data_IF_811850239073
#
_entry.id   IF_811850239073
#
_cell.length_a   1.000
_cell.length_b   1.000
_cell.length_c   1.000
_cell.angle_alpha   90.00
_cell.angle_beta   90.00
_cell.angle_gamma   90.00
#
_symmetry.space_group_name_H-M   'P 1'
#
loop_
_entity.id
_entity.type
_entity.pdbx_description
1 polymer ?
#
# COMPACT_ATOMS: atom_id res chain seq x y z
N UNK A 1 -34.62 -11.80 18.80
CA UNK A 1 -33.59 -12.09 17.89
C UNK A 1 -33.16 -13.14 18.26
N UNK A 2 -32.14 -13.73 17.53
CA UNK A 2 -31.27 -14.88 18.07
C UNK A 2 -29.90 -14.06 17.40
N UNK A 3 -28.98 -14.33 18.29
CA UNK A 3 -27.28 -14.15 17.32
C UNK A 3 -27.16 -14.55 15.85
N UNK A 4 -27.32 -15.69 16.25
CA UNK A 4 -27.19 -16.35 14.67
C UNK A 4 -27.83 -15.06 13.17
N UNK A 5 -29.15 -14.49 13.64
CA UNK A 5 -30.00 -13.80 12.57
C UNK A 5 -29.18 -12.48 12.69
N UNK A 6 -28.90 -11.83 13.83
CA UNK A 6 -27.91 -10.71 14.13
C UNK A 6 -26.99 -10.71 13.36
N UNK A 7 -26.05 -11.84 13.42
CA UNK A 7 -25.11 -12.06 12.74
C UNK A 7 -25.25 -12.01 10.78
N UNK A 8 -26.09 -12.37 10.71
CA UNK A 8 -26.54 -12.48 9.52
C UNK A 8 -26.90 -11.40 8.88
N UNK A 9 -27.64 -10.65 9.74
CA UNK A 9 -27.88 -9.21 8.98
C UNK A 9 -26.82 -8.00 8.98
N UNK A 10 -25.64 -8.41 10.07
CA UNK A 10 -24.21 -7.50 9.34
C UNK A 10 -23.70 -8.09 8.36
N UNK A 11 -23.87 -9.52 7.87
CA UNK A 11 -23.44 -9.83 6.51
C UNK A 11 -23.84 -9.02 4.85
N UNK A 12 -25.33 -8.87 5.48
CA UNK A 12 -26.15 -8.94 4.21
C UNK A 12 -26.05 -6.80 4.50
N UNK A 13 -25.19 -6.36 5.21
CA UNK A 13 -25.41 -4.78 5.68
C UNK A 13 -24.24 -4.75 4.81
N UNK A 14 -23.09 -5.73 4.43
CA UNK A 14 -21.94 -5.21 3.85
C UNK A 14 -22.23 -5.22 1.95
N UNK A 15 -21.76 -4.14 1.58
CA UNK A 15 -22.23 -3.11 0.73
C UNK A 15 -23.66 -2.88 0.05
N UNK A 16 -24.38 -3.13 1.28
CA UNK A 16 -25.62 -2.73 1.26
C UNK A 16 -26.05 -1.19 1.92
N UNK A 17 -27.26 -0.62 1.45
CA UNK A 17 -27.63 0.35 3.12
C UNK A 17 -28.47 -0.69 4.02
N UNK A 18 -28.80 0.34 4.87
CA UNK A 18 -30.06 -0.14 6.17
C UNK A 18 -31.20 -0.12 5.50
N UNK A 19 -31.70 0.36 4.84
CA UNK A 19 -32.93 0.62 4.27
C UNK A 19 -33.15 -0.54 2.59
N UNK A 20 -32.12 -0.92 2.62
CA UNK A 20 -32.42 -2.15 1.79
C UNK A 20 -32.30 -3.67 2.60
N UNK A 21 -31.50 -3.49 3.56
CA UNK A 21 -31.22 -4.82 4.80
C UNK A 21 -33.39 -4.80 5.06
N UNK A 22 -33.35 -3.25 5.58
CA UNK A 22 -34.43 -3.39 6.33
C UNK A 22 -35.86 -3.75 5.43
N UNK A 23 -36.29 -3.70 4.16
CA UNK A 23 -37.10 -3.98 2.76
C UNK A 23 -36.86 -5.31 3.10
N UNK A 24 -35.80 -6.46 3.14
CA UNK A 24 -35.45 -7.46 2.45
C UNK A 24 -35.93 -8.26 3.82
N UNK A 25 -35.66 -7.91 5.26
CA UNK A 25 -36.39 -8.85 6.16
C UNK A 25 -37.21 -8.03 6.84
N UNK A 26 -38.04 -6.97 6.45
CA UNK A 26 -39.26 -6.38 7.02
C UNK A 26 -38.94 -5.91 8.29
N UNK A 27 -37.65 -5.49 8.95
CA UNK A 27 -36.86 -4.96 10.17
C UNK A 27 -37.10 -3.40 9.97
N UNK A 28 -37.24 -2.60 10.80
CA UNK A 28 -37.44 -1.32 11.25
C UNK A 28 -36.05 -1.01 11.30
N UNK A 29 -35.42 -0.13 10.08
CA UNK A 29 -34.07 0.92 10.00
C UNK A 29 -33.35 1.16 12.01
N UNK A 30 -33.98 1.47 12.38
CA UNK A 30 -33.61 2.30 13.94
C UNK A 30 -33.43 0.33 14.52
N UNK A 31 -33.81 -0.88 14.32
CA UNK A 31 -33.88 -1.68 14.70
C UNK A 31 -32.74 -2.65 14.30
N UNK A 32 -32.16 -2.53 13.26
CA UNK A 32 -31.08 -2.32 12.37
C UNK A 32 -29.98 -1.68 13.04
N UNK A 33 -30.31 -0.36 13.54
CA UNK A 33 -29.06 0.18 13.86
C UNK A 33 -28.49 -0.16 15.44
N UNK A 34 -29.75 -0.48 16.26
CA UNK A 34 -29.79 -0.90 17.39
C UNK A 34 -28.70 -2.62 17.44
N UNK A 35 -29.08 -3.25 16.42
CA UNK A 35 -28.20 -4.49 16.35
C UNK A 35 -26.62 -4.11 16.15
N UNK A 36 -25.86 -3.27 15.18
CA UNK A 36 -25.23 -2.41 14.51
C UNK A 36 -24.33 -2.33 16.02
N UNK A 37 -25.21 -1.17 16.97
CA UNK A 37 -24.74 -0.95 18.06
C UNK A 37 -24.47 -1.99 19.20
N UNK A 38 -24.74 -3.05 18.96
CA UNK A 38 -24.92 -4.36 20.04
C UNK A 38 -23.61 -5.13 19.49
N UNK A 39 -23.42 -5.14 18.01
CA UNK A 39 -22.58 -6.19 18.06
C UNK A 39 -21.43 -5.69 17.26
N UNK A 40 -21.15 -4.77 17.19
CA UNK A 40 -19.93 -3.70 16.76
C UNK A 40 -19.69 -2.99 18.43
N UNK A 41 -18.65 -3.55 19.37
CA UNK A 41 -18.49 -3.24 20.41
C UNK A 41 -16.99 -1.71 19.91
N UNK A 42 -17.28 -0.61 20.15
CA UNK A 42 -16.19 0.65 19.79
C UNK A 42 -14.57 0.52 19.88
N UNK A 43 -14.64 -0.89 21.38
CA UNK A 43 -13.31 -0.66 21.64
C UNK A 43 -12.83 -2.17 21.29
N UNK A 44 -11.73 -2.32 20.94
CA UNK A 44 -11.05 -3.27 20.75
C UNK A 44 -10.90 -3.78 22.13
N UNK A 45 -11.31 -5.68 22.38
CA UNK A 45 -11.08 -6.09 23.43
C UNK A 45 -9.94 -6.80 23.50
N UNK A 46 -8.82 -6.10 24.30
CA UNK A 46 -7.72 -6.66 24.15
C UNK A 46 -7.33 -8.12 25.15
N UNK A 47 -8.94 -8.50 25.73
CA UNK A 47 -8.53 -9.74 26.35
C UNK A 47 -7.96 -11.18 25.81
N UNK A 48 -7.00 -11.71 26.31
CA UNK A 48 -6.48 -12.85 25.63
C UNK A 48 -5.37 -12.23 24.34
N UNK A 49 -5.25 -11.38 23.82
CA UNK A 49 -4.14 -10.95 23.10
C UNK A 49 -3.19 -11.19 23.90
N UNK A 50 -1.84 -12.30 23.94
CA UNK A 50 -0.87 -12.06 24.23
C UNK A 50 0.01 -10.81 24.14
N UNK A 51 0.37 -10.86 22.99
CA UNK A 51 1.14 -10.00 22.06
C UNK A 51 1.13 -9.54 20.79
N UNK A 52 1.60 -8.36 20.71
CA UNK A 52 0.72 -6.92 19.29
C UNK A 52 2.40 -6.97 18.64
N UNK A 53 3.01 -7.60 17.80
CA UNK A 53 4.31 -7.92 17.52
C UNK A 53 4.29 -7.10 16.21
N UNK A 54 3.26 -7.43 15.28
CA UNK A 54 3.13 -5.86 13.95
C UNK A 54 2.10 -5.68 13.93
N UNK A 55 1.90 -4.20 14.01
CA UNK A 55 0.87 -3.12 13.21
C UNK A 55 1.30 -2.69 12.19
N UNK A 56 0.22 -2.57 11.38
CA UNK A 56 0.01 -2.29 10.01
C UNK A 56 -1.14 -0.85 10.29
N UNK A 57 -0.71 0.11 9.66
CA UNK A 57 -1.15 1.75 9.62
C UNK A 57 -1.70 1.90 8.18
N UNK A 58 -2.66 1.99 7.27
CA UNK A 58 -3.08 2.40 6.39
C UNK A 58 -3.87 3.40 6.27
N UNK A 59 -4.28 4.24 5.29
CA UNK A 59 -5.55 5.10 4.74
C UNK A 59 -6.23 4.84 3.40
N UNK A 60 -7.65 4.65 3.81
CA UNK A 60 -8.70 4.21 3.07
C UNK A 60 -9.65 5.73 2.50
N UNK A 61 -9.57 6.03 1.42
CA UNK A 61 -10.72 7.19 1.10
C UNK A 61 -12.34 5.93 0.80
N UNK A 62 -13.24 7.06 1.84
CA UNK A 62 -14.37 5.97 1.45
C UNK A 62 -15.36 7.11 0.24
N UNK A 63 -14.94 8.47 -0.10
CA UNK A 63 -15.64 8.64 -1.13
C UNK A 63 -14.64 9.57 -2.20
N UNK A 64 -14.99 8.86 -3.69
CA UNK A 64 -14.05 9.10 -4.36
C UNK A 64 -13.84 11.24 -4.62
N UNK A 65 -13.18 11.70 -5.01
CA UNK A 65 -13.29 13.16 -4.94
C UNK A 65 -13.32 13.91 -3.30
N UNK A 66 -13.88 13.65 -2.61
CA UNK A 66 -14.17 14.47 -1.05
C UNK A 66 -13.31 13.56 0.02
N UNK A 67 -12.34 14.46 0.75
CA UNK A 67 -11.02 14.75 1.53
C UNK A 67 -11.48 12.97 2.72
N UNK A 68 -12.56 12.50 2.86
CA UNK A 68 -12.62 11.99 3.51
C UNK A 68 -12.17 10.36 3.39
N UNK A 69 -11.28 10.23 4.52
CA UNK A 69 -10.04 9.22 4.69
C UNK A 69 -10.81 8.73 5.98
N UNK A 70 -10.55 7.34 5.98
CA UNK A 70 -10.71 6.26 7.13
C UNK A 70 -9.21 6.02 7.47
N UNK A 71 -8.58 5.98 8.47
CA UNK A 71 -7.11 5.69 8.78
C UNK A 71 -7.35 4.04 9.34
N UNK A 72 -6.92 2.81 8.69
CA UNK A 72 -7.38 1.53 9.01
C UNK A 72 -5.94 1.31 9.90
N UNK A 73 -6.24 0.52 11.21
CA UNK A 73 -5.04 -0.24 12.13
C UNK A 73 -5.48 -1.41 12.10
N UNK A 74 -4.38 -1.96 11.59
CA UNK A 74 -4.29 -3.81 11.93
C UNK A 74 -3.29 -4.49 12.61
N UNK A 75 -3.17 -5.18 12.75
CA UNK A 75 -2.19 -5.90 13.82
C UNK A 75 -2.13 -7.52 12.84
N UNK A 76 -1.20 -8.77 13.26
CA UNK A 76 -0.96 -9.55 13.31
C UNK A 76 -1.57 -10.04 14.54
N UNK A 77 -2.74 -10.94 15.13
CA UNK A 77 -2.89 -11.26 16.28
C UNK A 77 -3.12 -13.07 16.25
N UNK A 78 -2.53 -13.92 16.64
CA UNK A 78 -2.78 -15.59 16.66
C UNK A 78 -2.98 -16.01 15.04
N UNK A 79 -1.49 -15.42 14.63
CA UNK A 79 -0.99 -15.69 12.84
C UNK A 79 -2.21 -15.06 11.98
N UNK A 80 -3.66 -14.10 12.37
CA UNK A 80 -3.84 -13.61 11.77
C UNK A 80 -4.56 -12.14 11.39
N UNK A 81 -4.30 -11.44 10.47
CA UNK A 81 -4.55 -9.81 10.55
C UNK A 81 -5.69 -9.63 10.75
N UNK A 82 -5.85 -8.81 12.01
CA UNK A 82 -6.99 -8.15 12.30
C UNK A 82 -7.25 -6.97 12.34
N UNK A 83 -8.09 -6.08 12.16
CA UNK A 83 -8.23 -4.82 11.94
C UNK A 83 -8.57 -4.53 13.86
N UNK A 84 -7.58 -3.67 14.61
CA UNK A 84 -8.03 -3.11 15.55
C UNK A 84 -8.14 -1.81 15.90
N UNK A 85 -8.53 -0.67 14.93
CA UNK A 85 -8.55 0.42 14.94
C UNK A 85 -9.42 0.96 13.69
N UNK A 86 -10.15 1.55 14.02
CA UNK A 86 -10.56 2.54 12.55
C UNK A 86 -10.40 4.00 13.04
N UNK A 87 -10.20 5.16 12.43
CA UNK A 87 -10.13 6.30 13.06
C UNK A 87 -10.65 7.30 12.20
N UNK A 88 -11.57 8.78 12.31
CA UNK A 88 -12.06 9.53 10.90
C UNK A 88 -10.56 10.71 10.58
N UNK A 89 -9.59 10.57 10.86
CA UNK A 89 -8.75 11.24 10.87
C UNK A 89 -7.19 10.67 10.85
N UNK A 90 -5.99 11.51 9.81
CA UNK A 90 -5.10 10.68 10.18
C UNK A 90 -4.28 11.51 11.00
N UNK A 91 -4.80 12.25 11.35
CA UNK A 91 -3.53 13.41 12.02
C UNK A 91 -3.04 12.51 13.25
N UNK A 92 -1.40 13.28 13.45
CA UNK A 92 -0.65 12.32 13.90
C UNK A 92 -1.10 11.98 15.81
N UNK A 93 -1.36 13.29 16.16
CA UNK A 93 -2.81 13.07 17.72
C UNK A 93 -3.60 11.79 17.83
N UNK A 94 -4.47 11.78 16.62
CA UNK A 94 -5.22 10.89 16.75
C UNK A 94 -4.93 9.29 16.88
N UNK A 95 -3.38 9.27 16.15
CA UNK A 95 -2.97 7.91 15.86
C UNK A 95 -1.98 7.73 17.37
N UNK A 96 -1.43 8.95 17.73
CA UNK A 96 -0.92 8.67 18.89
C UNK A 96 -1.66 8.11 20.27
N UNK A 97 -3.54 8.74 19.95
CA UNK A 97 -4.02 8.67 20.86
C UNK A 97 -4.53 7.15 21.19
N UNK A 98 -4.85 6.64 19.71
CA UNK A 98 -5.72 5.22 19.83
C UNK A 98 -3.94 3.85 20.02
N UNK A 99 -2.68 4.73 19.56
CA UNK A 99 -1.62 3.95 20.54
C UNK A 99 -1.30 3.68 21.91
N UNK A 100 -1.95 5.03 22.60
CA UNK A 100 -1.63 5.25 23.82
C UNK A 100 -2.91 4.49 24.68
N UNK A 101 -3.98 4.39 23.53
CA UNK A 101 -5.04 3.22 24.43
C UNK A 101 -4.72 1.80 24.59
N UNK A 102 -3.67 1.47 23.89
CA UNK A 102 -3.14 -0.14 23.64
C UNK A 102 -2.52 -0.06 25.43
N UNK A 103 -3.14 -1.57 26.03
CA UNK A 103 -2.71 -1.92 27.07
C UNK A 103 -1.27 -2.13 27.16
N UNK A 104 -0.52 -1.36 28.45
CA UNK A 104 0.88 -0.87 28.44
C UNK A 104 1.55 -2.32 28.36
N UNK A 105 1.36 -3.80 29.14
CA UNK A 105 1.33 -5.07 28.61
C UNK A 105 1.90 -5.31 27.04
N UNK A 106 0.70 -4.90 26.00
CA UNK A 106 0.86 -5.33 24.77
C UNK A 106 1.30 -4.15 24.19
N UNK A 107 1.32 -3.02 24.43
CA UNK A 107 2.49 -1.88 23.89
C UNK A 107 4.48 -2.09 24.31
N UNK A 108 4.38 -2.99 24.87
CA UNK A 108 5.78 -3.47 25.31
C UNK A 108 6.39 -4.64 24.07
N UNK A 109 5.15 -5.10 23.56
CA UNK A 109 5.24 -6.79 22.85
C UNK A 109 5.67 -6.18 20.99
N UNK A 110 5.31 -4.60 20.96
CA UNK A 110 5.16 -4.27 19.33
C UNK A 110 7.13 -4.10 19.25
N UNK A 111 7.12 -4.85 18.08
CA UNK A 111 8.62 -4.78 17.56
C UNK A 111 8.17 -4.47 16.33
N UNK A 112 7.52 -4.13 15.52
CA UNK A 112 7.48 -3.70 13.70
C UNK A 112 5.91 -2.44 13.70
N UNK A 113 5.99 -1.71 13.38
CA UNK A 113 4.99 -0.56 13.13
C UNK A 113 4.78 -0.28 11.09
N UNK A 114 4.68 -1.08 10.58
CA UNK A 114 4.27 -0.98 9.02
C UNK A 114 3.56 0.24 8.78
N UNK A 115 4.01 1.45 7.67
CA UNK A 115 2.60 2.43 7.14
C UNK A 115 3.19 2.38 6.25
N UNK A 116 2.65 3.37 5.22
CA UNK A 116 3.05 4.43 4.38
C UNK A 116 3.49 5.63 4.69
N UNK A 117 4.73 6.24 3.97
CA UNK A 117 5.79 6.77 5.08
C UNK A 117 5.27 8.29 5.17
N UNK A 118 4.08 8.21 6.01
CA UNK A 118 3.59 9.51 6.16
C UNK A 118 4.37 9.84 7.95
N UNK A 119 5.29 10.77 7.90
CA UNK A 119 5.61 11.26 9.04
C UNK A 119 4.90 11.26 10.16
N UNK A 120 3.41 11.84 9.92
CA UNK A 120 2.44 11.54 11.17
C UNK A 120 2.37 10.35 11.99
N UNK A 121 2.19 9.13 10.97
CA UNK A 121 2.71 7.64 11.22
C UNK A 121 3.53 7.49 12.10
N UNK A 122 5.24 7.60 11.28
CA UNK A 122 6.10 7.25 11.81
C UNK A 122 6.50 8.06 13.24
N UNK A 123 5.89 9.45 13.43
CA UNK A 123 6.45 10.08 14.37
C UNK A 123 5.19 9.67 15.55
N UNK A 124 3.82 9.26 15.82
CA UNK A 124 3.47 8.42 16.31
C UNK A 124 3.71 6.83 17.00
N UNK A 125 4.06 6.23 16.45
CA UNK A 125 4.98 5.26 16.67
C UNK A 125 6.31 5.33 17.30
N UNK A 126 7.32 6.27 17.19
CA UNK A 126 8.25 6.43 17.40
C UNK A 126 7.65 6.92 19.31
N UNK A 127 6.53 7.89 19.38
CA UNK A 127 6.19 8.28 20.54
C UNK A 127 5.93 8.14 21.39
N UNK A 128 5.26 6.58 21.30
CA UNK A 128 3.91 5.65 21.58
C UNK A 128 4.92 4.42 21.84
N UNK A 129 5.62 3.67 21.05
CA UNK A 129 6.73 2.69 21.47
C UNK A 129 7.89 2.40 21.88
N UNK A 130 8.63 3.91 21.60
CA UNK A 130 10.10 4.08 21.85
C UNK A 130 10.68 4.19 20.67
N UNK A 131 12.03 3.92 20.80
CA UNK A 131 13.39 3.66 19.93
C UNK A 131 13.59 2.37 19.21
N UNK A 132 13.14 1.64 20.45
CA UNK A 132 13.36 -0.13 19.91
C UNK A 132 12.30 -0.50 18.25
N UNK A 133 11.35 0.17 18.24
CA UNK A 133 10.29 -0.09 17.16
C UNK A 133 10.96 0.01 15.74
N UNK A 134 10.88 -0.97 14.77
CA UNK A 134 11.50 -1.19 13.73
C UNK A 134 9.89 -0.36 13.35
N UNK A 135 10.36 0.87 12.41
CA UNK A 135 9.56 1.24 11.42
C UNK A 135 9.79 0.91 10.04
N UNK A 136 8.70 0.23 9.49
CA UNK A 136 8.86 -0.67 8.43
C UNK A 136 7.93 0.35 7.56
N UNK A 137 8.30 0.27 6.00
CA UNK A 137 7.90 1.14 4.94
C UNK A 137 7.18 0.09 4.45
N UNK A 138 5.74 -0.08 3.64
CA UNK A 138 4.84 -0.68 3.12
C UNK A 138 5.51 -0.90 1.41
N UNK A 139 5.95 -2.07 1.34
CA UNK A 139 6.16 -2.34 0.06
C UNK A 139 5.64 -1.96 -1.54
N UNK A 140 4.11 -2.01 -0.91
CA UNK A 140 3.17 -1.75 -1.97
C UNK A 140 3.17 0.11 -2.50
N UNK A 141 3.20 0.56 -1.40
CA UNK A 141 3.54 2.03 -1.97
C UNK A 141 5.12 2.59 -1.88
N UNK A 142 6.03 1.69 -1.51
CA UNK A 142 7.29 1.82 -1.76
C UNK A 142 7.44 1.47 -3.16
N UNK A 143 6.85 0.60 -3.91
CA UNK A 143 6.61 -0.01 -5.09
C UNK A 143 5.76 0.81 -6.51
N UNK A 144 4.94 1.62 -5.80
CA UNK A 144 4.15 2.75 -6.66
C UNK A 144 5.15 3.61 -6.77
N UNK A 145 5.78 4.81 -5.56
CA UNK A 145 6.38 5.18 -6.02
C UNK A 145 7.68 5.31 -7.07
N UNK A 146 8.02 4.37 -7.07
CA UNK A 146 9.74 3.85 -8.27
C UNK A 146 8.45 3.80 -9.48
N UNK A 147 7.30 3.06 -9.76
CA UNK A 147 6.79 2.70 -10.66
C UNK A 147 5.87 4.02 -11.34
N UNK A 148 5.61 5.14 -10.40
CA UNK A 148 5.17 6.24 -10.82
C UNK A 148 6.46 7.37 -11.98
N UNK A 149 7.71 6.95 -11.55
CA UNK A 149 8.62 7.59 -12.04
C UNK A 149 8.95 7.15 -13.53
N UNK A 150 8.73 5.63 -13.51
CA UNK A 150 8.45 4.95 -15.12
C UNK A 150 7.21 5.23 -16.06
N UNK A 151 5.97 5.01 -15.45
CA UNK A 151 4.87 5.82 -15.88
C UNK A 151 4.85 7.10 -16.33
N UNK A 152 5.51 8.19 -15.51
CA UNK A 152 6.15 9.73 -16.43
C UNK A 152 6.75 9.42 -17.19
N UNK A 153 7.76 8.73 -17.10
CA UNK A 153 8.87 8.57 -18.38
C UNK A 153 7.74 7.88 -19.39
N UNK A 154 7.06 7.24 -19.52
CA UNK A 154 6.56 6.07 -20.41
C UNK A 154 5.45 7.58 -21.25
N UNK A 155 4.49 8.19 -20.22
CA UNK A 155 3.74 9.41 -20.87
C UNK A 155 4.30 10.07 -21.65
N UNK A 156 5.98 10.54 -21.45
CA UNK A 156 6.73 11.24 -21.97
C UNK A 156 7.57 10.66 -23.78
N UNK A 157 7.51 9.43 -23.36
CA UNK A 157 8.15 8.58 -24.32
C UNK A 157 6.94 8.56 -25.51
N UNK A 158 5.58 8.07 -25.08
CA UNK A 158 4.83 8.16 -25.56
C UNK A 158 4.42 9.12 -26.55
N UNK A 159 4.17 10.25 -26.11
CA UNK A 159 4.11 11.43 -27.02
C UNK A 159 5.09 11.80 -27.69
N UNK A 160 6.26 11.82 -27.35
CA UNK A 160 7.61 11.55 -28.55
C UNK A 160 7.33 10.78 -29.65
N UNK A 161 6.98 9.49 -29.28
CA UNK A 161 6.93 8.38 -30.66
C UNK A 161 5.79 8.79 -31.38
N UNK A 162 4.80 9.37 -30.82
CA UNK A 162 3.34 10.00 -31.99
C UNK A 162 3.62 10.96 -32.84
N UNK A 163 4.97 11.41 -32.58
CA UNK A 163 5.20 12.99 -33.19
C UNK A 163 6.14 12.08 -34.41
N UNK A 164 7.05 11.02 -33.95
CA UNK A 164 7.70 10.23 -34.77
C UNK A 164 7.81 9.69 -36.10
N UNK A 165 6.83 8.36 -34.87
CA UNK A 165 6.84 7.28 -35.76
C UNK A 165 5.31 7.20 -36.64
N UNK A 166 5.44 6.40 -37.63
CA UNK A 166 4.36 6.33 -38.60
C UNK A 166 2.88 5.78 -37.64
N UNK A 167 1.61 5.84 -38.37
CA UNK A 167 0.60 5.25 -38.04
C UNK A 167 0.70 3.56 -38.07
N UNK A 168 1.37 3.04 -38.67
CA UNK A 168 1.46 1.67 -38.45
C UNK A 168 2.70 1.06 -37.93
N UNK A 169 3.12 1.66 -37.32
CA UNK A 169 4.18 1.54 -36.29
C UNK A 169 3.78 2.06 -35.07
N UNK A 170 2.80 2.89 -34.92
CA UNK A 170 2.00 3.30 -33.47
C UNK A 170 1.01 2.15 -32.98
N UNK A 171 0.51 1.69 -34.17
CA UNK A 171 -0.23 0.78 -34.48
C UNK A 171 -0.23 -1.18 -34.13
N UNK A 172 1.16 -0.54 -34.20
CA UNK A 172 2.37 -2.41 -33.80
C UNK A 172 2.63 -2.23 -32.39
N UNK A 173 2.14 -0.56 -31.63
CA UNK A 173 2.85 -0.67 -30.40
C UNK A 173 1.54 -0.71 -29.38
N UNK A 174 0.22 -0.93 -29.45
CA UNK A 174 -0.67 -0.83 -29.03
C UNK A 174 -1.22 -1.42 -28.02
N UNK A 175 -1.17 -1.44 -26.95
CA UNK A 175 -1.19 -1.75 -25.92
C UNK A 175 -0.04 -2.41 -24.69
N UNK A 176 0.83 -1.80 -25.65
CA UNK A 176 2.37 -2.02 -24.64
C UNK A 176 2.13 -1.48 -23.43
N UNK A 177 1.78 -0.18 -23.49
CA UNK A 177 1.51 0.14 -21.46
C UNK A 177 1.03 -0.45 -20.82
N UNK A 178 -0.21 -1.28 -21.29
CA UNK A 178 -0.72 -2.48 -20.27
C UNK A 178 0.14 -3.70 -20.09
N UNK A 179 1.31 -3.95 -21.08
CA UNK A 179 1.94 -4.93 -21.03
C UNK A 179 3.33 -4.37 -19.99
N UNK A 180 3.63 -3.08 -20.21
CA UNK A 180 4.92 -2.69 -19.00
C UNK A 180 4.15 -2.78 -17.43
N UNK A 181 3.34 -2.62 -17.32
CA UNK A 181 2.65 -2.97 -15.97
C UNK A 181 2.66 -4.37 -15.46
N UNK A 182 2.51 -5.60 -16.22
CA UNK A 182 2.73 -6.45 -15.69
C UNK A 182 4.31 -7.01 -15.48
N UNK A 183 3.99 -8.09 -14.52
CA UNK A 183 5.98 -8.81 -13.50
C UNK A 183 5.86 -9.35 -15.01
N UNK A 184 7.04 -9.35 -15.50
CA UNK A 184 8.06 -9.90 -16.52
C UNK A 184 8.17 -11.65 -16.56
N UNK A 185 7.33 -12.34 -15.81
CA UNK A 185 7.37 -13.46 -15.66
C UNK A 185 6.15 -13.75 -15.95
N UNK A 186 4.78 -12.73 -15.94
CA UNK A 186 3.72 -13.26 -16.50
C UNK A 186 3.00 -12.77 -17.62
N UNK A 187 4.49 -12.41 -18.17
CA UNK A 187 4.31 -11.76 -20.03
C UNK A 187 4.30 -13.57 -20.80
N UNK A 188 4.05 -13.48 -21.93
CA UNK A 188 3.21 -14.41 -23.09
C UNK A 188 4.61 -13.84 -24.08
N UNK A 189 4.96 -14.93 -24.83
CA UNK A 189 5.83 -14.80 -26.06
C UNK A 189 5.63 -13.43 -26.83
N UNK A 190 4.71 -13.43 -26.95
CA UNK A 190 3.42 -11.83 -27.69
C UNK A 190 4.48 -10.71 -27.06
N UNK A 191 3.41 -10.77 -25.93
CA UNK A 191 3.93 -9.46 -24.95
C UNK A 191 5.53 -9.19 -24.76
N UNK A 192 6.27 -9.93 -25.15
CA UNK A 192 7.53 -10.22 -24.48
C UNK A 192 8.15 -9.36 -25.82
N UNK A 193 7.48 -10.15 -26.67
CA UNK A 193 8.08 -9.33 -28.41
C UNK A 193 7.66 -7.61 -28.74
N UNK A 194 6.22 -7.42 -28.07
CA UNK A 194 5.48 -5.95 -28.46
C UNK A 194 6.60 -4.95 -27.16
N UNK A 195 7.22 -5.52 -26.02
CA UNK A 195 8.00 -4.79 -25.49
C UNK A 195 9.33 -4.40 -26.00
N UNK A 196 9.75 -5.94 -26.73
CA UNK A 196 10.73 -5.13 -27.68
C UNK A 196 10.90 -4.29 -28.58
N UNK A 197 9.65 -4.10 -29.42
CA UNK A 197 9.33 -3.31 -30.47
C UNK A 197 9.64 -2.62 -29.71
N UNK A 198 8.52 -2.03 -28.65
CA UNK A 198 8.40 -1.20 -28.21
C UNK A 198 10.21 -0.02 -27.85
N UNK A 199 10.71 -1.23 -26.40
CA UNK A 199 12.25 -0.90 -26.47
C UNK A 199 13.50 -0.20 -27.86
N UNK A 200 12.98 -0.73 -28.39
CA UNK A 200 13.56 -0.33 -29.66
C UNK A 200 13.65 1.08 -30.02
N UNK A 201 12.06 1.90 -30.18
CA UNK A 201 11.49 3.06 -30.17
C UNK A 201 12.10 3.63 -29.26
N UNK A 202 12.19 3.14 -27.82
CA UNK A 202 12.72 3.79 -26.71
C UNK A 202 13.69 3.04 -25.71
N UNK A 203 14.62 3.11 -25.37
CA UNK A 203 15.82 2.97 -25.11
C UNK A 203 15.84 3.55 -23.72
N UNK A 204 15.68 4.61 -23.46
CA UNK A 204 15.86 5.20 -21.93
C UNK A 204 14.36 4.26 -21.53
N UNK A 205 13.57 4.68 -22.02
CA UNK A 205 12.21 3.54 -21.27
C UNK A 205 12.60 2.20 -21.00
N UNK A 206 13.24 1.04 -21.65
CA UNK A 206 13.81 0.11 -21.36
C UNK A 206 14.66 0.18 -19.94
N UNK A 207 15.94 0.89 -20.40
CA UNK A 207 16.71 1.06 -18.89
C UNK A 207 15.81 1.42 -17.75
N UNK A 208 14.80 2.45 -17.86
CA UNK A 208 13.84 2.74 -16.53
C UNK A 208 13.39 1.35 -16.47
N UNK A 209 12.46 0.92 -16.94
CA UNK A 209 11.54 -0.71 -16.84
C UNK A 209 12.97 -1.30 -16.30
N UNK A 210 13.68 -2.14 -17.24
CA UNK A 210 14.87 -2.58 -16.44
C UNK A 210 15.20 -2.26 -14.53
N UNK A 211 15.18 -0.97 -14.51
CA UNK A 211 15.72 -0.21 -13.27
C UNK A 211 14.25 -0.36 -12.44
N UNK A 212 13.14 -0.71 -12.42
CA UNK A 212 12.12 -0.82 -11.62
C UNK A 212 11.93 -2.52 -11.62
N UNK A 213 12.21 -3.49 -12.34
CA UNK A 213 12.34 -4.72 -12.17
C UNK A 213 13.45 -5.17 -11.35
N UNK A 214 14.68 -4.16 -11.58
CA UNK A 214 15.86 -4.85 -10.46
C UNK A 214 15.72 -4.22 -9.75
N UNK A 215 14.80 -3.53 -8.83
CA UNK A 215 14.79 -3.11 -7.42
C UNK A 215 13.09 -3.62 -7.32
N UNK A 216 11.93 -4.42 -7.97
CA UNK A 216 11.25 -5.27 -7.12
C UNK A 216 12.20 -6.23 -7.14
N UNK A 217 13.04 -7.40 -7.88
CA UNK A 217 13.72 -8.46 -7.74
C UNK A 217 14.53 -8.16 -6.34
N UNK A 218 15.15 -6.88 -5.71
CA UNK A 218 15.65 -6.94 -4.68
C UNK A 218 14.73 -7.21 -3.52
N UNK A 219 13.04 -6.70 -3.36
CA UNK A 219 12.54 -6.89 -2.38
C UNK A 219 11.76 -8.11 -2.57
N UNK A 220 12.05 -8.96 -3.83
CA UNK A 220 11.73 -10.78 -3.79
C UNK A 220 12.61 -11.34 -3.21
N UNK A 221 13.86 -10.86 -3.04
CA UNK A 221 14.61 -11.42 -2.98
C UNK A 221 14.95 -11.85 -1.05
N UNK A 222 15.32 -13.10 -0.44
CA UNK A 222 15.19 -13.22 0.92
C UNK A 222 16.55 -12.90 1.25
N UNK A 223 16.96 -11.47 1.75
CA UNK A 223 17.65 -10.64 1.78
C UNK A 223 17.65 -10.45 3.52
N UNK A 224 18.88 -10.27 4.51
CA UNK A 224 19.34 -9.84 5.65
C UNK A 224 19.26 -8.16 5.24
N UNK A 225 18.81 -7.56 5.83
CA UNK A 225 18.66 -5.94 6.04
C UNK A 225 19.95 -5.22 5.60
N UNK A 226 21.38 -6.39 6.15
CA UNK A 226 22.55 -5.47 5.14
C UNK A 226 22.59 -5.40 4.09
N UNK A 227 22.25 -6.70 3.17
CA UNK A 227 22.59 -7.34 2.18
C UNK A 227 21.69 -6.21 1.23
N UNK A 228 20.31 -6.46 1.95
CA UNK A 228 18.98 -4.90 1.34
C UNK A 228 19.76 -3.85 0.97
N UNK A 229 19.89 -3.13 2.31
CA UNK A 229 21.17 -1.74 2.17
C UNK A 229 22.31 -1.68 1.10
N UNK A 230 22.77 -2.66 0.63
CA UNK A 230 23.60 -2.53 -0.52
C UNK A 230 23.94 -3.08 -1.26
N UNK A 231 22.59 -3.37 -1.50
CA UNK A 231 22.01 -4.34 -3.25
C UNK A 231 21.19 -2.55 -3.11
N UNK A 232 20.39 -2.66 -2.54
CA UNK A 232 19.85 -0.77 -3.23
C UNK A 232 20.72 0.56 -2.86
N UNK A 233 21.99 0.32 -2.51
CA UNK A 233 22.30 1.53 -2.76
C UNK A 233 23.20 1.09 -4.42
N UNK A 234 23.52 -0.02 -4.43
CA UNK A 234 24.29 -0.45 -5.57
C UNK A 234 23.31 -0.18 -6.77
N UNK A 235 22.09 -0.71 -6.59
CA UNK A 235 20.59 0.36 -7.16
C UNK A 235 20.49 1.72 -7.69
N UNK A 236 20.40 2.40 -6.81
CA UNK A 236 20.71 3.93 -6.37
C UNK A 236 22.05 4.64 -7.66
N UNK A 237 23.17 3.70 -7.05
CA UNK A 237 24.20 4.36 -7.62
C UNK A 237 23.65 3.80 -9.25
N UNK A 238 23.71 3.05 -10.09
CA UNK A 238 23.15 2.64 -11.27
C UNK A 238 22.23 3.58 -11.77
N UNK A 239 21.43 4.05 -11.27
CA UNK A 239 20.51 4.92 -11.63
C UNK A 239 20.96 6.41 -12.07
N UNK A 240 21.50 6.89 -11.04
CA UNK A 240 22.36 7.94 -11.47
C UNK A 240 23.58 7.77 -12.17
N UNK A 241 24.29 6.78 -12.51
CA UNK A 241 25.18 6.81 -13.22
C UNK A 241 24.67 6.95 -15.06
N UNK A 242 23.19 6.21 -14.80
CA UNK A 242 22.64 6.18 -16.39
C UNK A 242 22.03 7.28 -16.35
N UNK A 243 21.86 8.30 -15.58
CA UNK A 243 21.06 9.83 -15.22
C UNK A 243 19.48 9.35 -15.79
N UNK A 244 19.30 8.44 -15.46
CA UNK A 244 17.66 8.10 -15.47
C UNK A 244 16.55 9.10 -14.59
N UNK A 245 16.53 10.53 -15.05
CA UNK A 245 16.35 11.34 -14.36
C UNK A 245 14.49 11.28 -13.86
N UNK A 246 13.56 10.11 -14.41
CA UNK A 246 12.42 9.71 -13.52
C UNK A 246 12.49 9.13 -12.41
N UNK A 247 13.15 9.07 -11.88
CA UNK A 247 13.57 8.27 -10.49
C UNK A 247 14.37 9.06 -9.67
N UNK A 248 14.27 10.28 -9.51
CA UNK A 248 14.53 11.48 -9.14
C UNK A 248 14.20 12.03 -7.64
N UNK A 249 12.57 11.85 -7.67
CA UNK A 249 11.69 12.08 -7.02
C UNK A 249 11.92 10.73 -5.42
N UNK A 250 11.63 9.65 -6.54
CA UNK A 250 11.95 8.58 -5.34
C UNK A 250 13.57 8.30 -4.78
N UNK A 251 14.59 8.54 -5.44
CA UNK A 251 15.46 8.80 -4.73
C UNK A 251 15.68 9.69 -3.71
N UNK A 252 15.13 11.12 -3.59
CA UNK A 252 14.88 11.59 -2.35
C UNK A 252 14.41 10.78 -1.54
N UNK A 253 13.04 10.72 -1.91
CA UNK A 253 12.18 9.65 -0.57
C UNK A 253 13.02 8.50 -0.21
N UNK A 254 14.25 7.90 -1.18
CA UNK A 254 14.35 6.76 -0.72
C UNK A 254 15.98 7.21 0.29
N UNK A 255 16.57 8.34 -0.09
CA UNK A 255 17.11 9.21 0.93
C UNK A 255 16.75 9.63 2.29
N UNK A 256 15.73 10.07 2.60
CA UNK A 256 15.25 10.42 3.64
C UNK A 256 14.67 9.25 4.28
N UNK A 257 13.94 8.65 3.72
CA UNK A 257 13.46 6.85 4.79
C UNK A 257 14.15 6.12 4.45
N UNK A 258 15.67 5.91 4.49
CA UNK A 258 16.45 4.86 3.81
C UNK A 258 16.40 3.76 4.62
N UNK A 259 16.41 4.22 6.16
CA UNK A 259 15.91 3.23 7.13
C UNK A 259 14.81 2.19 7.42
N UNK A 260 14.10 3.22 6.98
CA UNK A 260 12.31 2.15 7.56
C UNK A 260 11.93 1.59 5.96
N UNK A 261 13.19 2.06 4.67
CA UNK A 261 12.62 1.17 3.40
C UNK A 261 13.96 -0.09 3.45
N UNK A 262 14.32 0.12 4.18
CA UNK A 262 15.77 -1.09 4.13
C UNK A 262 15.34 -2.20 5.23
#
# INVERSE_FOLDING_TARGET
MTKAFEQQMLLELINSTLEDVSRKHAIGVEALQGILDRCIEPKVDWQGVEALEVIGIDEIALKKGHRDFVVVISAYIDAQLRVIGLLEERTRAAVEAFFRSIPKRLRRTVAVVCSDLYAGFLGAAKAVFGRRVLLCADRFHVARLYRDGLETLRKRELKRLRKTLSKEQLDGLKNAHWVLRRRRADLTADERRLLQRLFEHSPVLKEAYEACEALTAIYESRLSKGQGKRQLRGWMQRVSNRKLTCFNRFLGTLSTHFEEIT
#
